data_IF_062854467899
#
_entry.id   IF_062854467899
#
_cell.length_a   1.000
_cell.length_b   1.000
_cell.length_c   1.000
_cell.angle_alpha   90.00
_cell.angle_beta   90.00
_cell.angle_gamma   90.00
#
_symmetry.space_group_name_H-M   'P 1'
#
loop_
_entity.id
_entity.type
_entity.pdbx_description
1 polymer ?
#
# COMPACT_ATOMS: atom_id res chain seq x y z
N UNK A 1 0.32 15.86 7.17
CA UNK A 1 0.65 14.68 6.19
C UNK A 1 1.61 15.01 5.34
N UNK A 2 1.74 15.73 4.50
CA UNK A 2 3.17 15.77 3.47
C UNK A 2 4.42 15.75 3.92
N UNK A 3 3.97 16.73 5.26
CA UNK A 3 5.87 17.33 5.81
C UNK A 3 5.87 15.89 6.51
N UNK A 4 5.23 14.69 7.10
CA UNK A 4 5.30 14.04 7.49
C UNK A 4 5.90 12.81 6.62
N UNK A 5 5.65 13.05 5.43
CA UNK A 5 5.65 11.76 4.37
C UNK A 5 7.46 12.52 3.78
N UNK A 6 7.18 13.44 3.95
CA UNK A 6 8.64 14.05 3.47
C UNK A 6 10.22 13.93 3.93
N UNK A 7 9.78 13.66 5.52
CA UNK A 7 11.03 13.40 6.62
C UNK A 7 11.29 11.87 6.42
N UNK A 8 10.32 11.06 5.70
CA UNK A 8 10.91 9.44 5.75
C UNK A 8 11.39 9.31 4.81
N UNK A 9 12.86 8.53 4.79
CA UNK A 9 13.31 7.82 3.84
C UNK A 9 12.72 6.91 2.54
N UNK A 10 12.52 7.61 1.12
CA UNK A 10 11.89 6.44 -0.06
C UNK A 10 12.50 5.88 -0.66
N UNK A 11 11.91 5.12 -1.00
CA UNK A 11 12.74 4.09 -1.71
C UNK A 11 11.36 3.85 -2.92
N UNK A 12 12.00 4.20 -4.15
CA UNK A 12 11.10 3.68 -5.75
C UNK A 12 11.44 2.20 -5.64
N UNK A 13 10.10 1.43 -6.02
CA UNK A 13 10.74 0.39 -6.85
C UNK A 13 10.33 0.61 -8.41
N UNK A 14 10.87 -0.41 -9.22
CA UNK A 14 10.36 -0.47 -10.57
C UNK A 14 8.73 -0.49 -11.25
N UNK A 15 8.30 0.27 -11.49
CA UNK A 15 7.18 0.41 -11.59
C UNK A 15 6.20 -1.10 -11.93
N UNK A 16 6.68 -1.64 -12.85
CA UNK A 16 6.77 -3.13 -13.57
C UNK A 16 6.58 -3.85 -12.46
N UNK A 17 8.08 -4.15 -11.90
CA UNK A 17 8.30 -5.42 -10.53
C UNK A 17 6.83 -4.79 -9.43
N UNK A 18 6.85 -3.29 -8.93
CA UNK A 18 5.89 -3.30 -8.05
C UNK A 18 4.65 -3.72 -8.39
N UNK A 19 3.85 -3.32 -9.82
CA UNK A 19 2.91 -3.87 -10.18
C UNK A 19 2.47 -5.71 -10.17
N UNK A 20 3.84 -6.06 -10.38
CA UNK A 20 3.93 -7.43 -10.93
C UNK A 20 3.63 -8.15 -9.22
N UNK A 21 4.14 -7.85 -8.08
CA UNK A 21 3.80 -8.20 -7.23
C UNK A 21 2.60 -7.87 -6.58
N UNK A 22 1.99 -6.82 -6.81
CA UNK A 22 0.65 -6.63 -6.60
C UNK A 22 -0.10 -6.98 -7.00
N UNK A 23 -0.22 -7.54 -8.67
CA UNK A 23 -1.18 -8.53 -9.27
C UNK A 23 -0.76 -9.85 -8.92
N UNK A 24 -0.06 -10.62 -7.98
CA UNK A 24 0.78 -11.82 -7.73
C UNK A 24 -0.18 -12.35 -6.48
N UNK A 25 -0.85 -11.00 -5.51
CA UNK A 25 -1.22 -10.63 -4.46
C UNK A 25 -2.97 -10.58 -4.39
N UNK A 26 -3.12 -9.58 -5.53
CA UNK A 26 -4.50 -8.95 -5.30
C UNK A 26 -4.86 -9.35 -7.35
N UNK A 27 -6.22 -9.59 -7.23
CA UNK A 27 -6.95 -9.38 -8.34
C UNK A 27 -7.28 -8.11 -8.98
N UNK A 28 -7.99 -7.45 -10.10
CA UNK A 28 -8.14 -6.22 -10.40
C UNK A 28 -9.30 -5.76 -9.52
N UNK A 29 -10.45 -6.66 -9.49
CA UNK A 29 -11.20 -6.52 -8.63
C UNK A 29 -11.42 -5.88 -6.95
N UNK A 30 -10.43 -6.68 -6.36
CA UNK A 30 -9.52 -6.45 -5.08
C UNK A 30 -8.54 -5.29 -5.06
N UNK A 31 -7.72 -4.70 -6.23
CA UNK A 31 -7.60 -3.75 -6.28
C UNK A 31 -8.94 -2.20 -5.97
N UNK A 32 -9.61 -3.06 -6.97
CA UNK A 32 -10.55 -1.82 -7.13
C UNK A 32 -11.33 -1.82 -5.40
N UNK A 33 -11.29 -2.61 -4.76
CA UNK A 33 -12.35 -2.35 -3.29
C UNK A 33 -11.28 -1.99 -2.43
N UNK A 34 -9.96 -1.92 -2.71
CA UNK A 34 -8.99 -1.41 -1.78
C UNK A 34 -9.32 0.04 -2.16
N UNK A 35 -9.20 0.35 -3.06
CA UNK A 35 -9.07 1.70 -4.04
C UNK A 35 -10.55 2.69 -3.17
N UNK A 36 -11.42 1.76 -3.46
CA UNK A 36 -12.75 2.56 -2.99
C UNK A 36 -12.63 2.45 -1.37
N UNK A 37 -12.10 1.39 -0.10
CA UNK A 37 -11.64 1.37 1.13
C UNK A 37 -11.02 3.01 1.48
N UNK A 38 -9.95 2.84 0.82
CA UNK A 38 -9.19 4.20 0.92
C UNK A 38 -9.84 5.63 0.93
N UNK A 39 -10.76 5.65 0.29
CA UNK A 39 -11.63 7.04 -0.24
C UNK A 39 -12.07 7.42 1.47
N UNK A 40 -12.90 5.99 1.99
CA UNK A 40 -13.08 6.43 3.54
C UNK A 40 -12.15 5.66 4.51
N UNK A 41 -11.35 6.39 4.90
CA UNK A 41 -9.94 5.97 5.56
C UNK A 41 -10.60 4.76 7.33
N UNK A 42 -9.75 4.27 6.87
CA UNK A 42 -10.09 3.04 7.75
C UNK A 42 -8.93 1.98 8.58
N UNK A 43 -9.32 1.77 9.24
CA UNK A 43 -7.69 0.90 9.90
C UNK A 43 -8.32 -0.74 9.67
N UNK A 44 -7.55 -1.64 9.80
CA UNK A 44 -7.21 -3.07 9.97
C UNK A 44 -6.82 -3.09 10.85
N UNK A 45 -6.38 -4.29 11.29
CA UNK A 45 -5.61 -4.49 12.51
C UNK A 45 -4.10 -4.26 12.71
N UNK A 46 -3.83 -4.42 11.50
CA UNK A 46 -2.09 -4.43 10.78
C UNK A 46 -1.81 -2.77 10.15
N UNK A 47 -2.94 -2.47 9.51
CA UNK A 47 -2.86 -1.29 8.45
C UNK A 47 -3.59 0.12 8.82
N UNK A 48 -3.50 1.06 8.88
CA UNK A 48 -4.52 1.99 7.80
C UNK A 48 -4.43 2.53 6.63
N UNK A 49 -5.37 2.70 6.36
CA UNK A 49 -5.88 2.62 4.63
C UNK A 49 -6.38 4.11 4.64
N UNK A 50 -5.90 5.00 3.92
CA UNK A 50 -6.56 6.11 3.14
C UNK A 50 -6.32 6.70 1.91
N UNK A 51 -7.35 7.94 1.60
CA UNK A 51 -6.61 8.49 0.00
C UNK A 51 -5.99 10.05 0.19
N UNK A 52 -5.28 10.47 -0.23
CA UNK A 52 -4.71 11.97 -0.88
C UNK A 52 -4.51 12.21 -1.63
N UNK A 53 -5.14 13.08 -1.97
CA UNK A 53 -5.72 13.35 -4.06
C UNK A 53 -5.73 11.98 -4.60
N UNK A 54 -5.11 11.79 -5.27
CA UNK A 54 -5.63 10.37 -6.24
C UNK A 54 -4.70 9.56 -5.97
N UNK A 55 -3.94 9.68 -5.03
CA UNK A 55 -2.87 8.02 -4.76
C UNK A 55 -3.88 7.64 -3.46
N UNK A 56 -4.03 5.98 -2.83
CA UNK A 56 -4.07 5.79 -2.02
C UNK A 56 -2.54 5.39 -1.11
N UNK A 57 -2.87 5.32 0.24
CA UNK A 57 -1.87 5.09 1.22
C UNK A 57 -2.12 3.65 2.02
N UNK A 58 -1.36 3.00 2.06
CA UNK A 58 -1.36 1.77 2.80
C UNK A 58 -0.28 1.61 3.86
N UNK A 59 -0.52 2.01 5.03
CA UNK A 59 0.25 2.01 6.46
C UNK A 59 0.46 0.96 7.26
N UNK A 60 1.40 0.15 7.18
CA UNK A 60 1.90 -0.66 8.17
C UNK A 60 2.01 -0.42 9.61
N UNK A 61 0.61 0.14 10.48
CA UNK A 61 0.98 0.30 11.84
C UNK A 61 1.85 -0.03 12.67
N UNK A 62 2.90 -1.28 12.64
CA UNK A 62 3.96 -1.50 13.42
C UNK A 62 5.21 -0.72 12.95
N UNK A 63 5.41 -1.44 11.59
CA UNK A 63 6.65 -1.12 10.96
C UNK A 63 6.86 0.81 10.57
N UNK A 64 5.51 0.99 10.54
CA UNK A 64 5.51 2.43 9.66
C UNK A 64 6.13 2.07 8.21
N UNK A 65 5.93 1.76 7.67
CA UNK A 65 6.31 1.25 6.05
C UNK A 65 4.91 1.66 5.26
N UNK A 66 5.30 2.54 3.74
CA UNK A 66 4.03 3.23 3.68
C UNK A 66 4.43 2.75 1.92
N UNK A 67 2.84 2.14 1.87
CA UNK A 67 2.82 1.98 0.42
C UNK A 67 1.95 3.07 -0.31
N UNK A 68 2.18 3.59 -1.44
CA UNK A 68 1.50 4.30 -2.02
C UNK A 68 1.65 4.33 -3.22
N UNK A 69 0.06 4.29 -4.17
CA UNK A 69 0.04 3.91 -5.62
C UNK A 69 -1.11 4.36 -5.60
N UNK A 70 -0.60 5.27 -7.42
CA UNK A 70 -1.75 6.06 -7.78
C UNK A 70 -1.67 5.14 -9.21
N UNK A 71 -3.02 4.85 -9.73
CA UNK A 71 -3.04 3.49 -10.06
C UNK A 71 -3.28 3.93 -11.85
N UNK A 72 -4.04 5.03 -11.95
CA UNK A 72 -3.96 5.75 -13.69
C UNK A 72 -2.31 6.48 -14.13
N UNK A 73 -1.70 6.82 -13.14
CA UNK A 73 0.00 7.03 -13.17
C UNK A 73 0.60 6.40 -13.22
N UNK A 74 0.56 5.14 -12.87
CA UNK A 74 1.13 3.92 -12.51
C UNK A 74 2.34 4.64 -11.61
N UNK A 75 2.36 5.00 -10.76
CA UNK A 75 3.03 5.61 -9.55
C UNK A 75 3.26 4.85 -8.41
N UNK A 76 4.65 4.11 -8.28
CA UNK A 76 4.91 3.02 -7.67
C UNK A 76 5.08 2.86 -6.11
N UNK A 77 5.05 2.23 -5.13
CA UNK A 77 5.07 2.55 -3.54
C UNK A 77 6.31 3.52 -3.37
N UNK A 78 6.16 3.85 -2.43
CA UNK A 78 7.19 4.27 -1.64
C UNK A 78 7.52 3.72 0.14
N UNK A 79 8.73 3.51 0.22
CA UNK A 79 8.86 2.31 1.66
C UNK A 79 9.68 3.76 2.67
N UNK A 80 10.19 3.80 3.79
CA UNK A 80 10.27 4.46 4.78
C UNK A 80 11.61 3.45 5.21
N UNK A 81 12.18 1.99 5.07
CA UNK A 81 12.40 1.45 5.62
C UNK A 81 13.78 0.99 4.36
N UNK A 82 15.01 1.29 4.89
CA UNK A 82 16.18 1.26 3.82
C UNK A 82 16.16 -0.58 3.91
N UNK A 83 16.49 -1.47 2.64
CA UNK A 83 16.72 -2.94 2.63
C UNK A 83 15.47 -3.52 2.26
N UNK A 84 14.17 -2.57 1.98
CA UNK A 84 13.00 -3.18 1.38
C UNK A 84 12.88 -4.11 0.49
N UNK A 85 12.89 -5.19 0.29
CA UNK A 85 12.61 -5.66 -0.99
C UNK A 85 11.37 -6.22 -1.65
N UNK A 86 11.15 -6.63 -2.62
CA UNK A 86 10.05 -6.97 -3.43
C UNK A 86 9.68 -8.00 -2.57
N UNK A 87 10.35 -9.26 -1.92
CA UNK A 87 9.83 -9.84 -1.32
C UNK A 87 8.94 -9.61 -0.01
N UNK A 88 9.81 -8.48 0.69
CA UNK A 88 9.44 -7.89 1.36
C UNK A 88 7.82 -7.42 1.29
N UNK A 89 7.92 -6.66 0.08
CA UNK A 89 6.74 -5.80 -0.74
C UNK A 89 5.35 -7.10 -0.28
N UNK A 90 5.77 -8.33 -1.40
CA UNK A 90 4.75 -9.70 -1.34
C UNK A 90 4.21 -9.90 -0.13
N UNK A 91 5.35 -9.97 1.23
CA UNK A 91 5.03 -10.58 2.15
C UNK A 91 3.96 -9.43 3.50
N UNK A 92 4.39 -8.30 3.17
CA UNK A 92 3.14 -7.23 3.59
C UNK A 92 1.84 -7.11 3.13
N UNK A 93 1.65 -7.25 1.87
CA UNK A 93 0.78 -7.27 0.94
C UNK A 93 -0.07 -8.41 1.01
N UNK A 94 0.29 -9.89 1.59
CA UNK A 94 -0.37 -10.99 1.83
C UNK A 94 -0.96 -10.83 3.07
N UNK A 95 0.08 -10.54 4.12
CA UNK A 95 -0.81 -9.58 5.61
C UNK A 95 -1.80 -8.65 5.27
N UNK A 96 -1.73 -7.88 4.53
CA UNK A 96 -3.19 -6.93 4.15
C UNK A 96 -4.14 -7.97 3.26
N UNK A 97 -4.06 -8.65 2.99
CA UNK A 97 -4.99 -9.29 2.26
C UNK A 97 -5.68 -10.36 3.40
N UNK A 98 -5.08 -10.60 4.31
CA UNK A 98 -5.55 -11.45 5.62
C UNK A 98 -6.49 -10.62 6.40
N UNK A 99 -5.71 -9.20 6.72
CA UNK A 99 -6.69 -8.09 7.50
C UNK A 99 -7.74 -7.90 6.52
N UNK A 100 -7.84 -7.77 5.56
CA UNK A 100 -8.85 -7.42 4.62
C UNK A 100 -10.23 -8.27 4.84
N UNK A 101 -9.64 -9.89 4.68
CA UNK A 101 -10.87 -11.01 4.90
C UNK A 101 -11.60 -10.78 6.41
N UNK A 102 -10.95 -10.19 7.53
CA UNK A 102 -12.09 -9.75 8.63
C UNK A 102 -12.73 -8.48 8.70
N UNK A 103 -12.42 -8.10 7.31
CA UNK A 103 -13.57 -6.24 7.49
C UNK A 103 -14.63 -6.76 6.83
N UNK A 104 -15.16 -6.66 7.74
CA UNK A 104 -16.86 -6.50 7.09
C UNK A 104 -17.31 -5.22 6.14
N UNK A 105 -17.44 -5.74 4.79
CA UNK A 105 -18.06 -4.93 3.96
C UNK A 105 -19.26 -4.60 3.53
#
# INVERSE_FOLDING_TARGET
MSKYLETLPQYHFDRDDFCKVFGKVFTDDEIIDIDVMCGYPQNTENFLLYRWEDEFYIIHRDSGTIINWYKHLGRTNTCNKEGFTLADLKELLLLLKEDLKEVEV
#
